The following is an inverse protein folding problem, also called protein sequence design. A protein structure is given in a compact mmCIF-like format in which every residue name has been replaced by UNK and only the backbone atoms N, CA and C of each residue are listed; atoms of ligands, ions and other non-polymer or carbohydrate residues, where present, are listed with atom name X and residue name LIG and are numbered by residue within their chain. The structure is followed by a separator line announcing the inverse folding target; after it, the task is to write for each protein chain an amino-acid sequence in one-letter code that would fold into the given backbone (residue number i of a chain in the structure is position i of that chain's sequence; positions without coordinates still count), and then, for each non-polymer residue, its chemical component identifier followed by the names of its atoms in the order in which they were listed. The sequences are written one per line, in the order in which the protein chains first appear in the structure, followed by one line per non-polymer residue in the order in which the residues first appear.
data_IF_331036626647
#
_entry.id   IF_331036626647
#
_cell.length_a   1.000
_cell.length_b   1.000
_cell.length_c   1.000
_cell.angle_alpha   90.00
_cell.angle_beta   90.00
_cell.angle_gamma   90.00
#
_symmetry.space_group_name_H-M   'P 1'
#
loop_
_entity.id
_entity.type
_entity.pdbx_description
1 polymer ?
#
# COMPACT_ATOMS: atom_id res chain seq x y z
N UNK A 1 4.77 1.78 -16.42
CA UNK A 1 5.87 2.48 -15.34
C UNK A 1 5.70 3.92 -15.09
N UNK A 2 5.11 4.55 -16.30
CA UNK A 2 5.38 5.56 -15.96
C UNK A 2 4.05 6.51 -14.94
N UNK A 3 3.23 5.79 -15.00
CA UNK A 3 2.03 5.65 -13.66
C UNK A 3 2.58 6.06 -12.60
N UNK A 4 3.78 4.56 -12.25
CA UNK A 4 4.09 4.38 -11.10
C UNK A 4 4.67 5.42 -10.73
N UNK A 5 6.06 5.89 -11.29
CA UNK A 5 6.37 7.15 -10.80
C UNK A 5 5.78 8.08 -11.01
N UNK A 6 4.80 8.45 -11.98
CA UNK A 6 4.00 9.51 -11.78
C UNK A 6 2.78 9.51 -10.08
N UNK A 7 2.73 8.12 -9.51
CA UNK A 7 1.86 8.34 -8.52
C UNK A 7 2.46 8.34 -7.23
N UNK A 8 4.01 7.57 -7.58
CA UNK A 8 4.60 7.70 -6.26
C UNK A 8 5.06 9.44 -6.39
N UNK A 9 5.45 10.21 -6.99
CA UNK A 9 5.60 11.67 -6.86
C UNK A 9 4.35 12.29 -6.11
N UNK A 10 2.75 11.92 -6.78
CA UNK A 10 1.79 12.62 -6.62
C UNK A 10 1.29 12.17 -5.02
N UNK A 11 2.59 11.15 -4.32
CA UNK A 11 1.99 10.94 -2.77
C UNK A 11 3.31 11.46 -2.23
N UNK A 12 4.20 11.26 -2.85
CA UNK A 12 5.33 12.70 -2.02
C UNK A 12 4.97 14.02 -2.21
N UNK A 13 3.89 14.67 -2.99
CA UNK A 13 3.41 15.92 -2.93
C UNK A 13 2.34 16.01 -2.13
N UNK A 14 1.57 15.06 -2.09
CA UNK A 14 0.89 14.92 -0.72
C UNK A 14 1.23 15.25 0.31
N UNK A 15 2.24 13.98 0.58
CA UNK A 15 3.32 13.80 2.29
C UNK A 15 3.93 15.50 2.34
N UNK A 16 4.63 15.98 1.35
CA UNK A 16 5.19 17.45 2.12
C UNK A 16 3.86 18.45 2.02
N UNK A 17 2.18 18.48 1.25
CA UNK A 17 1.42 19.25 1.80
C UNK A 17 1.36 19.07 2.98
N UNK A 18 1.00 18.09 3.68
CA UNK A 18 0.57 17.28 5.20
C UNK A 18 1.86 17.81 5.85
N UNK A 19 3.35 17.72 5.58
CA UNK A 19 4.37 18.26 6.62
C UNK A 19 3.98 19.61 7.33
N UNK A 20 3.48 20.84 6.45
CA UNK A 20 3.35 21.85 6.69
C UNK A 20 2.54 21.92 7.47
N UNK A 21 1.46 20.50 8.18
CA UNK A 21 0.38 21.02 8.96
C UNK A 21 1.07 20.88 10.44
N UNK A 22 0.38 21.42 11.58
CA UNK A 22 0.56 20.62 12.83
C UNK A 22 -0.69 19.74 12.76
N UNK A 23 0.01 18.35 12.52
CA UNK A 23 -1.00 17.19 13.04
C UNK A 23 -0.47 16.19 13.61
N UNK A 24 -1.15 15.35 14.73
CA UNK A 24 -0.63 14.34 15.54
C UNK A 24 -0.52 13.52 14.89
N UNK A 25 1.08 12.83 14.57
CA UNK A 25 0.89 11.08 13.81
C UNK A 25 1.27 10.13 14.37
N UNK A 26 0.59 8.52 14.39
CA UNK A 26 1.14 7.75 15.03
C UNK A 26 2.16 7.11 14.07
N UNK A 27 2.32 7.21 12.87
CA UNK A 27 3.80 7.08 12.15
C UNK A 27 4.11 8.31 11.34
N UNK A 28 6.00 8.53 11.75
CA UNK A 28 6.35 9.85 10.94
C UNK A 28 6.19 9.67 9.46
N UNK A 29 6.23 10.93 9.02
CA UNK A 29 6.19 10.90 7.60
C UNK A 29 7.06 10.51 6.28
N UNK A 30 8.36 10.00 7.40
CA UNK A 30 9.36 9.89 6.40
C UNK A 30 9.31 7.90 6.40
N UNK A 31 8.49 7.68 7.43
CA UNK A 31 8.16 6.39 7.27
C UNK A 31 7.18 5.40 6.06
N UNK A 32 6.12 6.76 5.93
CA UNK A 32 5.40 6.82 4.67
C UNK A 32 6.22 7.11 3.89
N UNK A 33 7.26 7.73 3.68
CA UNK A 33 7.77 8.08 2.21
C UNK A 33 8.74 6.70 1.56
N UNK A 34 9.54 6.07 2.69
CA UNK A 34 9.75 4.78 2.54
C UNK A 34 9.31 3.50 2.27
N UNK A 35 8.29 3.58 3.00
CA UNK A 35 7.45 2.43 3.07
C UNK A 35 6.40 2.28 1.66
N UNK A 36 6.12 3.34 1.53
CA UNK A 36 5.46 3.69 0.56
C UNK A 36 5.82 2.94 -1.36
N UNK A 37 7.12 3.01 -1.60
CA UNK A 37 8.31 3.37 -2.69
C UNK A 37 8.91 1.56 -2.11
N UNK A 38 9.40 1.31 -1.12
CA UNK A 38 9.81 -0.27 -0.88
C UNK A 38 8.66 -1.24 -0.84
N UNK A 39 7.64 -0.98 -0.49
CA UNK A 39 6.51 -1.75 -0.36
C UNK A 39 5.90 -1.75 -2.26
N UNK A 40 5.80 -1.16 -3.15
CA UNK A 40 5.73 -0.66 -3.97
C UNK A 40 6.54 -1.54 -4.99
N UNK A 41 7.71 -1.84 -4.47
CA UNK A 41 9.00 -2.81 -5.21
C UNK A 41 8.98 -4.35 -5.00
N UNK A 42 8.15 -4.46 -3.63
CA UNK A 42 8.24 -5.71 -3.19
C UNK A 42 6.68 -6.19 -4.11
N UNK A 43 5.74 -5.91 -3.96
CA UNK A 43 4.40 -5.89 -4.46
C UNK A 43 4.44 -5.88 -5.96
N UNK A 44 5.63 -5.39 -6.70
CA UNK A 44 5.82 -5.26 -8.20
C UNK A 44 6.56 -7.09 -8.33
N UNK A 45 7.29 -7.28 -7.74
CA UNK A 45 8.10 -8.80 -7.48
C UNK A 45 6.96 -9.73 -7.40
N UNK A 46 6.24 -9.82 -6.47
CA UNK A 46 5.63 -10.53 -5.68
C UNK A 46 4.63 -10.63 -7.23
N UNK A 47 4.26 -9.45 -7.52
CA UNK A 47 3.05 -9.81 -9.01
C UNK A 47 3.60 -10.51 -10.00
N UNK A 48 4.66 -10.35 -9.88
CA UNK A 48 5.26 -10.95 -11.47
C UNK A 48 5.54 -12.58 -11.50
N UNK A 49 5.97 -12.30 -10.38
CA UNK A 49 6.08 -14.23 -9.79
C UNK A 49 4.59 -14.63 -9.67
N UNK A 50 3.32 -13.83 -9.38
CA UNK A 50 2.53 -14.96 -9.35
C UNK A 50 1.27 -14.29 -10.49
N UNK A 51 1.69 -13.76 -11.23
CA UNK A 51 1.12 -13.57 -13.09
C UNK A 51 0.02 -12.40 -12.37
N UNK A 52 -0.11 -11.75 -11.53
CA UNK A 52 -0.87 -10.11 -11.21
C UNK A 52 -0.29 -9.19 -12.37
N UNK A 53 -1.19 -7.82 -12.31
CA UNK A 53 -0.37 -7.01 -12.96
C UNK A 53 0.55 -5.91 -11.87
N UNK A 54 1.27 -6.09 -12.81
CA UNK A 54 2.73 -5.40 -11.88
C UNK A 54 2.54 -3.68 -11.72
N UNK A 55 2.10 -3.58 -12.55
CA UNK A 55 1.86 -2.05 -12.79
C UNK A 55 0.69 -1.85 -11.61
N UNK A 56 -0.57 -2.04 -11.94
CA UNK A 56 -1.41 -2.13 -10.42
C UNK A 56 -1.32 -2.34 -9.39
N UNK A 57 -0.48 -3.80 -9.24
CA UNK A 57 0.15 -4.07 -7.68
C UNK A 57 1.24 -3.08 -7.35
N UNK A 58 1.99 -2.16 -7.81
CA UNK A 58 2.74 -1.18 -7.65
C UNK A 58 2.22 0.15 -6.98
N UNK A 59 1.28 0.32 -7.95
CA UNK A 59 0.40 1.24 -7.58
C UNK A 59 -0.43 1.34 -6.49
N UNK A 60 -1.10 0.47 -6.12
CA UNK A 60 -1.30 0.15 -5.07
C UNK A 60 -0.96 -0.22 -3.74
N UNK A 61 0.39 -1.04 -3.90
CA UNK A 61 0.93 -0.58 -3.01
C UNK A 61 1.49 0.62 -2.55
N UNK A 62 1.85 1.49 -3.08
CA UNK A 62 2.34 2.69 -3.44
C UNK A 62 0.92 4.28 -2.36
N UNK A 63 -0.12 3.49 -2.75
CA UNK A 63 -1.05 4.32 -2.00
C UNK A 63 -2.20 3.23 -0.94
N UNK A 64 -1.79 2.26 -0.25
CA UNK A 64 -2.27 1.19 0.60
C UNK A 64 -2.63 1.93 1.91
N UNK A 65 -1.53 3.00 2.45
CA UNK A 65 -1.56 3.86 3.43
C UNK A 65 -2.22 5.27 3.10
N UNK A 66 -2.90 5.52 2.17
CA UNK A 66 -3.17 6.67 2.16
C UNK A 66 -4.10 7.38 3.13
N UNK A 67 -4.92 6.46 4.22
CA UNK A 67 -5.86 6.64 5.24
C UNK A 67 -4.60 6.92 6.07
N UNK A 68 -4.06 6.69 6.40
CA UNK A 68 -2.71 7.31 7.37
C UNK A 68 -1.98 8.64 7.13
N UNK A 69 -1.97 8.34 6.33
CA UNK A 69 -1.29 9.26 5.78
C UNK A 69 -2.02 11.09 5.86
N UNK A 70 -2.98 10.88 5.34
CA UNK A 70 -3.88 12.34 5.44
C UNK A 70 -5.13 12.53 7.13
N UNK A 71 -4.56 11.38 7.78
CA UNK A 71 -5.45 11.21 9.06
C UNK A 71 -4.65 11.54 10.37
N UNK A 72 -3.33 11.20 10.14
CA UNK A 72 -2.73 10.69 11.03
C UNK A 72 -2.47 9.79 12.28
N UNK A 73 -3.66 8.41 11.67
CA UNK A 73 -3.89 7.68 12.43
C UNK A 73 -3.64 6.45 12.41
N UNK A 74 -3.32 5.59 13.17
CA UNK A 74 -2.76 4.24 12.18
C UNK A 74 -4.02 3.33 12.68
N UNK A 75 -5.12 3.57 13.94
CA UNK A 75 -6.13 3.15 13.87
C UNK A 75 -6.56 3.44 12.55
N UNK A 76 -7.92 1.80 12.19
CA UNK A 76 -8.76 2.50 11.05
C UNK A 76 -8.45 2.86 9.51
N UNK A 77 -6.70 3.36 9.64
CA UNK A 77 -6.13 3.92 8.33
C UNK A 77 -6.99 2.75 7.03
N UNK A 78 -6.83 1.88 6.98
CA UNK A 78 -7.15 1.19 5.77
C UNK A 78 -8.45 1.52 5.09
N UNK A 79 -9.47 1.48 6.37
CA UNK A 79 -10.75 1.89 6.36
C UNK A 79 -11.09 3.53 5.54
N UNK A 80 -10.57 4.41 6.51
CA UNK A 80 -9.94 5.90 5.97
C UNK A 80 -9.45 6.08 4.70
N UNK A 81 -8.43 5.28 3.99
CA UNK A 81 -8.17 5.81 2.90
C UNK A 81 -9.29 5.69 1.60
N UNK A 82 -10.64 4.97 2.05
CA UNK A 82 -11.65 4.29 0.66
C UNK A 82 -12.01 5.80 -0.29
N UNK A 83 -12.81 6.69 0.73
CA UNK A 83 -13.15 8.00 -0.55
C UNK A 83 -12.12 9.17 -0.46
N UNK A 84 -11.29 8.96 0.11
CA UNK A 84 -10.09 10.27 0.01
C UNK A 84 -9.53 9.81 -1.24
N UNK A 85 -8.85 8.09 -0.89
CA UNK A 85 -7.90 7.79 -2.39
C UNK A 85 -8.65 7.84 -3.25
N UNK A 86 -10.06 7.47 -3.22
CA UNK A 86 -11.07 7.56 -4.80
C UNK A 86 -11.02 8.73 -5.43
N UNK A 87 -10.92 9.75 -4.43
CA UNK A 87 -10.94 11.40 -5.23
C UNK A 87 -9.71 12.07 -5.79
N UNK A 88 -8.73 10.92 -4.29
CA UNK A 88 -6.92 11.79 -5.60
C UNK A 88 -7.16 10.81 -6.45
N UNK A 89 -7.04 9.51 -6.82
CA UNK A 89 -6.96 8.76 -8.10
C UNK A 89 -7.58 9.29 -9.18
N UNK A 90 -8.86 10.03 -8.73
CA UNK A 90 -9.44 10.22 -9.99
C UNK A 90 -9.44 11.94 -10.20
N UNK A 91 -8.86 12.58 -9.63
CA UNK A 91 -8.22 13.87 -9.91
C UNK A 91 -6.93 13.72 -10.49
N UNK A 92 -5.94 12.72 -10.85
CA UNK A 92 -4.74 12.33 -11.50
C UNK A 92 -5.70 12.18 -13.24
N UNK A 93 -6.39 11.95 -13.32
CA UNK A 93 -7.08 11.52 -14.49
C UNK A 93 -6.35 10.42 -15.47
N UNK A 94 -5.24 9.88 -15.12
CA UNK A 94 -4.61 8.16 -15.36
C UNK A 94 -5.20 7.25 -15.37
N UNK A 95 -6.25 6.93 -14.21
CA UNK A 95 -7.06 5.75 -14.01
C UNK A 95 -8.62 5.60 -14.68
N UNK A 96 -8.92 4.37 -15.30
CA UNK A 96 -10.75 4.30 -15.55
C UNK A 96 -10.95 4.13 -13.84
N UNK A 97 -12.32 4.35 -14.25
CA UNK A 97 -13.23 4.45 -12.87
C UNK A 97 -13.11 2.30 -12.39
N UNK A 98 -13.08 1.42 -13.01
CA UNK A 98 -12.70 0.55 -12.72
C UNK A 98 -11.30 0.25 -11.85
N UNK A 99 -10.19 0.60 -12.27
CA UNK A 99 -8.80 0.67 -11.82
C UNK A 99 -8.91 1.43 -10.37
N UNK A 100 -9.64 2.55 -10.43
CA UNK A 100 -9.82 3.47 -8.98
C UNK A 100 -10.65 2.45 -8.05
N UNK A 101 -11.64 1.68 -8.50
CA UNK A 101 -12.45 0.78 -7.66
C UNK A 101 -11.68 -0.28 -7.10
N UNK A 102 -10.91 -1.14 -8.00
CA UNK A 102 -9.69 -2.32 -7.81
C UNK A 102 -8.85 -1.89 -6.81
N UNK A 103 -8.19 -0.51 -6.84
CA UNK A 103 -7.36 0.14 -6.42
C UNK A 103 -7.60 0.56 -4.53
N UNK A 104 -8.94 1.20 -4.73
CA UNK A 104 -9.38 1.94 -3.67
C UNK A 104 -9.92 0.73 -2.50
N UNK A 105 -10.52 -0.56 -3.15
CA UNK A 105 -11.03 -1.79 -2.56
C UNK A 105 -9.98 -2.02 -2.26
N UNK A 106 -8.73 -2.68 -2.72
CA UNK A 106 -7.40 -3.26 -2.22
C UNK A 106 -6.90 -3.03 -0.94
N UNK A 107 -6.55 -1.17 -1.14
CA UNK A 107 -5.72 0.11 0.06
C UNK A 107 -7.36 -0.44 1.35
N UNK A 108 -8.48 -0.47 1.48
CA UNK A 108 -9.55 -0.51 1.97
C UNK A 108 -9.27 -1.90 3.24
N UNK A 109 -8.99 -3.07 1.98
CA UNK A 109 -8.73 -4.34 2.78
C UNK A 109 -7.70 -4.93 3.07
N UNK A 110 -6.13 -4.20 2.58
CA UNK A 110 -4.95 -4.52 3.02
C UNK A 110 -4.71 -4.70 4.34
N UNK A 111 -5.38 -4.35 5.49
CA UNK A 111 -5.15 -4.50 6.80
C UNK A 111 -6.07 -5.62 7.21
N UNK A 112 -7.14 -6.45 6.46
CA UNK A 112 -7.47 -7.48 6.60
C UNK A 112 -6.96 -8.47 6.13
N UNK A 113 -5.68 -8.93 6.73
CA UNK A 113 -4.82 -10.03 6.30
C UNK A 113 -4.99 -11.08 6.46
N UNK A 114 -6.55 -11.75 7.54
CA UNK A 114 -6.86 -13.12 7.71
C UNK A 114 -7.75 -13.26 6.59
N UNK A 115 -8.59 -12.29 6.00
CA UNK A 115 -9.58 -12.55 4.93
C UNK A 115 -8.96 -12.53 3.71
N UNK A 116 -9.27 -13.56 2.33
CA UNK A 116 -8.85 -14.01 1.16
C UNK A 116 -9.42 -12.70 0.54
N UNK A 117 -8.70 -12.19 -0.18
CA UNK A 117 -9.29 -11.01 -1.38
C UNK A 117 -9.18 -12.02 -2.56
N UNK A 118 -8.94 -10.63 -3.90
CA UNK A 118 -8.79 -11.02 -5.13
C UNK A 118 -7.22 -10.82 -5.14
N UNK A 119 -6.79 -10.76 -6.34
CA UNK A 119 -5.10 -11.37 -6.66
C UNK A 119 -4.57 -9.82 -6.18
N UNK A 120 -5.00 -9.41 -6.30
CA UNK A 120 -4.69 -7.42 -6.07
C UNK A 120 -4.47 -7.68 -4.89
N UNK A 121 -5.53 -7.61 -3.69
CA UNK A 121 -5.04 -7.74 -2.67
C UNK A 121 -4.30 -8.56 -1.72
N UNK A 122 -3.98 -9.91 -1.88
CA UNK A 122 -2.97 -10.72 -1.80
C UNK A 122 -1.97 -10.29 -2.21
N UNK A 123 -1.36 -9.65 -3.11
CA UNK A 123 0.14 -9.33 -3.10
C UNK A 123 -0.06 -8.14 -2.49
N UNK A 124 -0.59 -7.08 -2.05
CA UNK A 124 -0.69 -5.62 -1.64
C UNK A 124 -0.77 -6.24 -0.06
N UNK A 125 -1.11 -7.11 0.41
CA UNK A 125 -1.18 -7.71 1.94
C UNK A 125 0.58 -7.92 2.31
N UNK A 126 1.06 -9.00 1.39
CA UNK A 126 2.07 -9.77 1.44
C UNK A 126 2.78 -8.59 0.98
N UNK A 127 2.94 -7.89 0.31
CA UNK A 127 4.03 -6.69 0.26
C UNK A 127 4.68 -5.80 1.61
N UNK A 128 3.32 -5.80 2.12
CA UNK A 128 3.16 -5.12 2.98
C UNK A 128 4.26 -5.77 4.45
N UNK A 129 3.10 -6.96 4.27
CA UNK A 129 4.08 -7.71 5.43
C UNK A 129 5.64 -7.97 5.09
N UNK A 130 6.10 -8.27 3.81
CA UNK A 130 7.03 -8.32 3.44
C UNK A 130 8.39 -7.17 3.75
N UNK A 131 7.92 -5.90 3.31
CA UNK A 131 8.37 -4.72 3.71
C UNK A 131 8.93 -4.21 5.37
N UNK A 132 7.28 -4.28 6.14
CA UNK A 132 7.83 -4.67 7.37
C UNK A 132 9.01 -5.22 8.12
N UNK A 133 8.50 -6.32 7.38
CA UNK A 133 9.36 -7.21 7.88
C UNK A 133 11.05 -7.05 7.61
N UNK A 134 11.26 -6.51 6.18
CA UNK A 134 12.78 -6.22 5.85
C UNK A 134 13.28 -5.02 6.37
N UNK A 135 12.31 -4.08 7.54
CA UNK A 135 12.80 -2.92 8.29
C UNK A 135 13.28 -3.59 9.50
N UNK A 136 12.50 -4.40 9.94
CA UNK A 136 12.55 -5.27 11.66
C UNK A 136 11.82 -4.68 12.36
N UNK A 137 10.61 -4.41 11.46
CA UNK A 137 9.46 -3.71 12.18
C UNK A 137 8.35 -5.26 13.06
N UNK A 138 8.11 -5.16 13.89
CA UNK A 138 7.21 -6.10 14.65
C UNK A 138 6.35 -6.46 14.00
N UNK A 139 5.80 -8.24 13.73
CA UNK A 139 4.52 -8.65 12.99
C UNK A 139 3.45 -9.13 14.17
N UNK A 140 2.99 -8.13 14.46
CA UNK A 140 2.35 -8.25 16.09
C UNK A 140 1.22 -9.30 15.92
N UNK A 141 0.90 -9.49 14.66
CA UNK A 141 -0.65 -10.58 14.29
C UNK A 141 -0.33 -11.80 13.89
N UNK A 142 -0.55 -12.55 13.99
CA UNK A 142 -0.37 -13.96 13.90
C UNK A 142 -0.52 -14.44 12.73
N UNK A 143 -1.83 -13.59 11.51
CA UNK A 143 -1.78 -13.50 10.06
C UNK A 143 -0.64 -12.70 9.29
N UNK A 144 -0.16 -12.06 10.20
CA UNK A 144 0.76 -11.34 9.26
C UNK A 144 2.36 -12.10 9.71
N UNK A 145 2.66 -13.28 10.27
CA UNK A 145 3.38 -14.33 10.43
C UNK A 145 3.34 -15.37 9.76
N UNK A 146 2.53 -15.55 9.53
CA UNK A 146 1.82 -16.78 8.46
C UNK A 146 1.97 -16.02 7.11
N UNK A 147 1.44 -15.48 6.75
CA UNK A 147 2.10 -14.67 5.50
C UNK A 147 3.38 -14.28 5.34
N UNK A 148 4.06 -14.41 5.80
CA UNK A 148 5.75 -14.07 6.02
C UNK A 148 5.95 -15.47 5.95
N UNK A 149 5.50 -16.41 6.28
CA UNK A 149 6.65 -17.73 6.43
C UNK A 149 6.43 -18.32 4.97
N UNK A 150 4.88 -17.82 4.38
CA UNK A 150 4.58 -18.17 2.86
C UNK A 150 5.14 -17.78 1.92
N UNK A 151 5.81 -16.19 2.13
CA UNK A 151 6.61 -15.42 1.36
C UNK A 151 7.83 -15.59 1.19
N UNK A 152 8.16 -16.27 2.23
CA UNK A 152 9.77 -16.23 2.40
C UNK A 152 10.01 -17.72 2.12
N UNK A 153 8.97 -19.08 2.22
CA UNK A 153 9.19 -19.85 1.15
C UNK A 153 8.91 -19.78 -0.87
N UNK A 154 7.99 -19.48 -0.60
CA UNK A 154 8.08 -18.78 -2.27
C UNK A 154 9.09 -17.92 -3.14
N UNK A 155 9.94 -16.73 -2.24
CA UNK A 155 11.16 -15.88 -2.62
C UNK A 155 12.51 -16.98 -2.85
N UNK A 156 12.39 -18.38 -1.85
CA UNK A 156 13.30 -18.81 -2.07
C UNK A 156 13.32 -20.16 -3.37
N UNK A 157 11.88 -20.76 -3.66
CA UNK A 157 12.01 -21.89 -4.82
C UNK A 157 11.96 -20.82 -6.26
#
# INVERSE_FOLDING_TARGET
MERVFYMQEKMLEKIEELAHQDMERDMPLNWERIHMISCAKAGQILALKRGVDTELAAIACSVHDYGRIVTGRQRNHAQASFEPLKEFLAASGWFSAREIDEITRTARNHSSKKEIGTPLEEVVKDADVLDCYQFGLPLEREEQRERLGKILQEIKG
#
